data_IF_929101776098
#
_entry.id   IF_929101776098
#
_cell.length_a   1.000
_cell.length_b   1.000
_cell.length_c   1.000
_cell.angle_alpha   90.00
_cell.angle_beta   90.00
_cell.angle_gamma   90.00
#
_symmetry.space_group_name_H-M   'P 1'
#
loop_
_entity.id
_entity.type
_entity.pdbx_description
1 polymer ?
#
# COMPACT_ATOMS: atom_id res chain seq x y z
N UNK A 1 15.28 6.25 1.61
CA UNK A 1 16.07 5.24 0.75
C UNK A 1 16.38 4.30 2.48
N UNK A 2 15.90 2.76 2.41
CA UNK A 2 16.18 2.22 3.60
C UNK A 2 14.99 2.08 5.01
N UNK A 3 14.24 1.73 4.08
CA UNK A 3 12.94 1.60 5.09
C UNK A 3 12.85 -0.27 5.77
N UNK A 4 13.82 -1.29 5.54
CA UNK A 4 13.78 -2.55 5.47
C UNK A 4 14.71 -2.94 6.39
N UNK A 5 14.56 -3.39 7.31
CA UNK A 5 14.71 -3.72 8.87
C UNK A 5 15.62 -5.25 8.36
N UNK A 6 14.87 -5.80 7.16
CA UNK A 6 15.15 -7.35 7.13
C UNK A 6 16.04 -7.86 6.07
N UNK A 7 16.69 -6.81 5.60
CA UNK A 7 17.45 -6.77 4.06
C UNK A 7 18.93 -7.30 4.02
N UNK A 8 18.85 -8.51 5.29
CA UNK A 8 20.00 -9.89 5.75
C UNK A 8 18.72 -10.60 4.40
N UNK A 9 19.57 -11.36 3.38
CA UNK A 9 18.89 -12.59 3.19
C UNK A 9 18.74 -13.67 3.61
N UNK A 10 19.58 -13.93 4.74
CA UNK A 10 19.14 -16.01 5.44
C UNK A 10 17.76 -15.10 6.49
N UNK A 11 17.54 -13.91 6.94
CA UNK A 11 16.93 -13.58 7.77
C UNK A 11 15.40 -13.99 7.76
N UNK A 12 14.91 -13.61 6.68
CA UNK A 12 12.88 -13.78 6.65
C UNK A 12 13.42 -15.88 6.26
N UNK A 13 13.88 -16.24 6.23
CA UNK A 13 13.56 -17.63 5.91
C UNK A 13 13.97 -18.34 7.51
N UNK A 14 14.98 -18.08 7.97
CA UNK A 14 15.14 -18.29 9.35
C UNK A 14 13.76 -17.92 10.28
N UNK A 15 12.69 -16.98 10.22
CA UNK A 15 11.96 -16.74 10.70
C UNK A 15 10.71 -17.05 10.03
N UNK A 16 10.45 -17.29 8.82
CA UNK A 16 9.52 -18.22 8.16
C UNK A 16 9.53 -19.45 8.54
N UNK A 17 10.96 -20.21 8.71
CA UNK A 17 11.05 -21.86 9.25
C UNK A 17 10.54 -21.92 10.63
N UNK A 18 10.18 -20.79 11.41
CA UNK A 18 9.98 -20.47 13.07
C UNK A 18 8.39 -20.21 13.07
N UNK A 19 7.66 -19.98 11.73
CA UNK A 19 6.28 -19.86 11.92
C UNK A 19 6.55 -18.12 12.19
N UNK A 20 7.14 -17.03 12.09
CA UNK A 20 6.78 -15.99 12.35
C UNK A 20 6.33 -15.25 10.78
N UNK A 21 5.36 -14.69 11.08
CA UNK A 21 4.40 -13.44 10.14
C UNK A 21 5.26 -12.45 9.87
N UNK A 22 5.62 -11.91 8.60
CA UNK A 22 6.86 -11.27 8.27
C UNK A 22 5.78 -10.47 7.87
N UNK A 23 4.99 -8.86 8.25
CA UNK A 23 4.62 -7.78 7.59
C UNK A 23 5.83 -7.34 6.66
N UNK A 24 5.22 -7.30 5.59
CA UNK A 24 6.37 -6.64 4.06
C UNK A 24 6.06 -5.16 4.42
N UNK A 25 7.46 -3.98 5.07
CA UNK A 25 7.60 -2.77 5.09
C UNK A 25 7.09 -2.15 4.26
N UNK A 26 6.72 -2.35 2.49
CA UNK A 26 5.64 -0.73 1.78
C UNK A 26 4.29 -1.29 2.31
N UNK A 27 3.75 -2.50 3.06
CA UNK A 27 2.41 -2.48 3.49
C UNK A 27 2.48 -2.21 4.76
N UNK A 28 3.72 -2.24 5.93
CA UNK A 28 3.48 -2.15 6.65
C UNK A 28 3.53 -0.26 6.94
N UNK A 29 4.28 0.49 6.28
CA UNK A 29 4.73 1.81 5.99
C UNK A 29 3.97 2.60 5.19
N UNK A 30 2.94 2.23 4.73
CA UNK A 30 2.21 2.82 3.74
C UNK A 30 0.92 3.36 3.91
N UNK A 31 1.04 3.44 5.39
CA UNK A 31 -0.05 4.64 6.09
C UNK A 31 0.24 5.89 6.05
N UNK A 32 1.24 6.36 6.09
CA UNK A 32 1.79 7.46 6.11
C UNK A 32 1.20 8.02 4.77
N UNK A 33 1.69 7.41 3.80
CA UNK A 33 1.53 7.46 2.39
C UNK A 33 0.10 7.63 1.77
N UNK A 34 -0.57 7.06 2.33
CA UNK A 34 -2.27 7.04 2.51
C UNK A 34 -2.58 8.02 2.97
N UNK A 35 -1.89 8.76 4.05
CA UNK A 35 -3.11 10.21 4.45
C UNK A 35 -2.29 11.03 4.03
N UNK A 36 -0.87 11.19 3.31
CA UNK A 36 -0.19 12.40 2.45
C UNK A 36 -1.72 12.47 1.52
N UNK A 37 -1.95 10.65 0.71
CA UNK A 37 -2.76 11.25 -0.36
C UNK A 37 -4.24 11.47 -0.32
N UNK A 38 -4.56 11.37 1.15
CA UNK A 38 -6.05 11.89 1.75
C UNK A 38 -5.60 13.43 1.46
N UNK A 39 -4.40 13.91 2.14
CA UNK A 39 -4.23 15.42 2.34
C UNK A 39 -4.05 16.00 0.92
N UNK A 40 -3.55 15.68 0.16
CA UNK A 40 -3.90 16.01 -1.43
C UNK A 40 -4.88 16.14 -1.81
N UNK A 41 -6.03 15.03 -1.38
CA UNK A 41 -7.14 15.00 -1.63
C UNK A 41 -7.78 16.28 -1.54
N UNK A 42 -7.66 16.51 -0.33
CA UNK A 42 -8.43 17.31 0.69
C UNK A 42 -8.20 18.53 0.36
N UNK A 43 -7.01 19.20 -0.29
CA UNK A 43 -6.15 20.34 -0.72
C UNK A 43 -6.55 20.86 -1.80
N UNK A 44 -6.24 19.52 -3.01
CA UNK A 44 -6.73 19.99 -4.70
C UNK A 44 -8.25 20.21 -4.71
N UNK A 45 -9.13 19.54 -4.01
CA UNK A 45 -10.62 19.74 -3.64
C UNK A 45 -11.27 21.07 -3.26
N UNK A 46 -9.97 21.88 -2.20
CA UNK A 46 -10.23 23.29 -1.87
C UNK A 46 -10.04 24.53 -2.56
N UNK A 47 -8.97 23.86 -4.03
CA UNK A 47 -8.90 24.75 -5.12
C UNK A 47 -9.89 25.08 -6.14
N UNK A 48 -10.50 23.85 -5.80
CA UNK A 48 -12.09 24.29 -7.17
C UNK A 48 -13.08 25.22 -6.62
N UNK A 49 -13.25 26.47 -7.64
CA UNK A 49 -14.12 27.46 -7.03
C UNK A 49 -15.00 27.12 -6.85
N UNK A 50 -15.80 26.17 -6.82
CA UNK A 50 -17.29 25.28 -6.59
C UNK A 50 -17.02 25.00 -4.96
N UNK A 51 -15.94 24.96 -4.83
CA UNK A 51 -15.59 24.06 -3.42
C UNK A 51 -15.08 25.38 -2.06
N UNK A 52 -15.55 26.06 -1.85
CA UNK A 52 -14.90 26.87 -1.06
C UNK A 52 -14.83 27.00 0.46
N UNK A 53 -15.82 25.75 0.36
CA UNK A 53 -15.45 25.38 2.29
C UNK A 53 -14.72 24.12 2.00
N UNK A 54 -13.49 24.24 2.52
CA UNK A 54 -12.59 23.52 2.82
C UNK A 54 -13.07 22.14 3.48
N UNK A 55 -13.73 21.24 3.36
CA UNK A 55 -13.99 19.83 4.20
C UNK A 55 -12.78 18.89 4.58
N UNK A 56 -12.58 19.91 5.54
CA UNK A 56 -10.78 18.88 6.00
C UNK A 56 -12.16 18.23 6.92
N UNK A 57 -11.13 16.90 6.95
CA UNK A 57 -11.79 15.48 7.53
C UNK A 57 -10.90 15.58 8.85
N UNK A 58 -12.33 15.24 9.50
CA UNK A 58 -11.59 14.92 11.48
C UNK A 58 -10.41 14.13 11.05
N UNK A 59 -10.23 13.27 12.13
CA UNK A 59 -9.25 12.55 12.67
C UNK A 59 -9.75 11.50 12.59
N UNK A 60 -11.09 10.98 13.64
CA UNK A 60 -12.07 9.90 13.21
C UNK A 60 -12.22 9.80 11.56
N UNK A 61 -12.25 9.95 10.96
CA UNK A 61 -12.66 10.01 9.60
C UNK A 61 -11.47 9.63 8.63
N UNK A 62 -10.68 10.31 8.99
CA UNK A 62 -9.50 9.84 7.94
C UNK A 62 -8.94 8.91 8.69
N UNK A 63 -8.94 7.98 10.13
CA UNK A 63 -8.63 7.02 10.60
C UNK A 63 -9.40 5.87 10.25
N UNK A 64 -10.98 5.98 9.63
CA UNK A 64 -12.01 5.52 9.67
C UNK A 64 -11.74 5.05 7.91
N UNK A 65 -11.07 5.61 7.11
CA UNK A 65 -10.72 5.91 5.64
C UNK A 65 -8.94 5.05 5.31
N UNK A 66 -8.81 5.25 6.28
CA UNK A 66 -7.31 4.52 6.19
C UNK A 66 -7.40 3.38 7.21
N UNK A 67 -8.25 2.69 7.50
CA UNK A 67 -8.36 1.52 8.36
C UNK A 67 -8.80 0.40 7.12
N UNK A 68 -10.11 1.31 6.57
CA UNK A 68 -10.84 0.58 5.22
C UNK A 68 -9.37 0.19 4.04
N UNK A 69 -8.65 1.24 3.62
CA UNK A 69 -7.90 1.29 2.65
C UNK A 69 -6.49 0.06 3.11
N UNK A 70 -6.14 0.07 4.28
CA UNK A 70 -5.11 -0.63 4.59
C UNK A 70 -5.56 -2.45 4.74
N UNK A 71 -7.26 -2.37 5.52
CA UNK A 71 -7.31 -3.79 5.35
C UNK A 71 -7.50 -4.24 3.93
N UNK A 72 -8.30 -3.15 2.88
CA UNK A 72 -8.16 -3.57 1.85
C UNK A 72 -6.86 -4.29 1.11
N UNK A 73 -5.89 -3.31 1.40
CA UNK A 73 -4.65 -3.83 0.86
C UNK A 73 -3.81 -5.25 1.53
N UNK A 74 -4.06 -5.26 2.74
CA UNK A 74 -3.70 -6.71 3.21
C UNK A 74 -4.71 -7.78 2.46
N UNK A 75 -5.80 -7.25 2.57
CA UNK A 75 -6.75 -8.61 1.36
C UNK A 75 -5.75 -8.73 0.39
N UNK A 76 -5.83 -7.86 -0.84
CA UNK A 76 -5.39 -8.15 -2.01
C UNK A 76 -4.19 -9.22 -1.48
N UNK A 77 -2.87 -8.55 -0.55
CA UNK A 77 -1.86 -9.04 -0.39
C UNK A 77 -2.25 -10.26 -0.26
N UNK A 78 -2.79 -10.57 0.54
CA UNK A 78 -3.09 -12.30 1.06
C UNK A 78 -3.69 -13.33 0.12
N UNK A 79 -4.63 -12.72 -0.61
CA UNK A 79 -4.78 -12.92 -2.34
C UNK A 79 -3.89 -13.82 -3.17
N UNK A 80 -2.94 -12.61 -3.24
CA UNK A 80 -1.94 -12.78 -4.02
C UNK A 80 -1.03 -13.77 -3.45
N UNK A 81 -0.82 -14.20 -2.49
CA UNK A 81 0.25 -14.99 -1.58
C UNK A 81 -0.47 -16.28 -1.79
N UNK A 82 -1.81 -16.74 -1.62
CA UNK A 82 -2.85 -17.76 -2.09
C UNK A 82 -2.74 -18.36 -3.28
N UNK A 83 -2.60 -17.09 -4.15
CA UNK A 83 -2.72 -17.61 -5.72
C UNK A 83 -1.04 -18.06 -6.49
N UNK A 84 0.19 -17.42 -5.61
CA UNK A 84 1.22 -17.82 -6.17
C UNK A 84 1.79 -18.15 -5.64
N UNK A 85 1.49 -18.58 -4.51
CA UNK A 85 2.14 -19.59 -2.84
C UNK A 85 3.37 -18.84 -2.46
N UNK A 86 3.26 -17.62 -2.33
CA UNK A 86 4.68 -17.24 -1.85
C UNK A 86 4.76 -16.13 -0.42
N UNK A 87 5.66 -15.65 -0.33
CA UNK A 87 5.57 -15.53 0.96
C UNK A 87 5.16 -13.99 1.09
N UNK A 88 4.51 -13.03 2.38
CA UNK A 88 3.70 -11.68 2.08
C UNK A 88 4.56 -10.82 1.07
N UNK A 89 6.04 -10.90 1.27
CA UNK A 89 7.03 -10.22 1.14
C UNK A 89 6.93 -10.44 -0.78
N UNK A 90 7.12 -11.44 -1.61
CA UNK A 90 7.13 -11.09 -2.50
C UNK A 90 5.72 -11.47 -3.25
N UNK A 91 4.30 -11.58 -2.00
CA UNK A 91 3.02 -11.17 -3.00
C UNK A 91 2.69 -9.70 -2.73
N UNK A 92 3.25 -8.79 -2.10
CA UNK A 92 3.07 -7.62 -1.59
C UNK A 92 3.56 -6.78 -2.69
N UNK A 93 5.23 -7.35 -3.58
CA UNK A 93 6.23 -7.16 -4.90
C UNK A 93 5.04 -6.84 -5.70
N UNK A 94 4.71 -8.63 -6.14
CA UNK A 94 4.25 -8.75 -7.16
C UNK A 94 2.93 -8.36 -7.36
N UNK A 95 2.26 -7.68 -6.24
CA UNK A 95 0.70 -6.61 -6.31
C UNK A 95 1.29 -5.84 -7.19
N UNK A 96 1.98 -4.75 -6.05
CA UNK A 96 2.36 -3.65 -6.79
C UNK A 96 3.11 -3.27 -8.27
N UNK A 97 3.90 -4.33 -8.89
CA UNK A 97 4.59 -4.31 -10.36
C UNK A 97 3.14 -4.61 -10.95
N UNK A 98 2.37 -5.74 -10.48
CA UNK A 98 1.23 -5.72 -11.59
C UNK A 98 0.27 -4.74 -11.51
N UNK A 99 0.02 -4.13 -10.67
CA UNK A 99 -0.75 -2.78 -10.97
C UNK A 99 -0.17 -1.59 -11.93
N UNK A 100 1.42 -1.46 -11.52
CA UNK A 100 1.96 -0.35 -12.16
C UNK A 100 2.21 -0.93 -13.52
N UNK A 101 2.35 -2.47 -13.96
CA UNK A 101 2.32 -3.26 -15.58
C UNK A 101 0.81 -2.65 -16.22
N UNK A 102 -0.34 -3.31 -15.65
CA UNK A 102 -1.50 -2.94 -16.04
C UNK A 102 -1.63 -1.55 -16.56
N UNK A 103 -1.14 -0.58 -15.75
CA UNK A 103 -1.25 1.02 -16.24
C UNK A 103 -0.05 1.30 -17.24
N UNK A 104 0.42 0.66 -17.37
CA UNK A 104 1.40 1.08 -18.47
C UNK A 104 0.38 0.52 -19.47
N UNK A 105 0.06 -0.64 -19.86
CA UNK A 105 -0.39 -1.31 -20.80
C UNK A 105 -1.41 -0.63 -21.33
N UNK A 106 -2.43 -0.39 -20.38
CA UNK A 106 -3.61 0.72 -20.40
C UNK A 106 -3.44 2.07 -21.01
N UNK A 107 -2.26 2.40 -20.46
CA UNK A 107 -1.86 3.55 -20.95
C UNK A 107 -0.77 3.99 -22.67
N UNK A 108 -0.96 2.43 -23.17
CA UNK A 108 -0.67 2.32 -24.56
C UNK A 108 1.31 2.76 -24.68
N UNK A 109 1.56 2.40 -23.47
CA UNK A 109 3.76 3.10 -23.58
C UNK A 109 4.05 1.81 -23.53
N UNK A 110 3.58 0.32 -24.14
CA UNK A 110 4.33 -0.97 -24.10
C UNK A 110 4.57 -0.56 -25.93
N UNK A 111 5.63 -0.38 -26.31
CA UNK A 111 6.33 -0.73 -27.41
C UNK A 111 6.35 -2.03 -28.13
#
# INVERSE_FOLDING_TARGET
MFSDPLCIPFHPQILSKKGVLILPDILANSGGVTVSYFEWVQVSSSLLPTNIQGFMWDEEKVNAELRTYMTRAFGDVKQMCRSHSCDLRMGAFTLGVNRVARATVLRGWEA
#
